data_IF_644604172958
#
_entry.id   IF_644604172958
#
_cell.length_a   1.000
_cell.length_b   1.000
_cell.length_c   1.000
_cell.angle_alpha   90.00
_cell.angle_beta   90.00
_cell.angle_gamma   90.00
#
_symmetry.space_group_name_H-M   'P 1'
#
loop_
_entity.id
_entity.type
_entity.pdbx_description
1 polymer ?
#
# COMPACT_ATOMS: atom_id res chain seq x y z
N UNK A 1 -13.51 -8.72 -22.23
CA UNK A 1 -12.91 -7.40 -21.89
C UNK A 1 -11.23 -7.76 -21.88
N UNK A 2 -10.39 -6.81 -22.31
CA UNK A 2 -9.00 -7.35 -22.49
C UNK A 2 -8.27 -6.17 -21.30
N UNK A 3 -7.83 -6.24 -20.58
CA UNK A 3 -6.85 -4.82 -19.93
C UNK A 3 -5.78 -4.71 -20.06
N UNK A 4 -5.63 -4.22 -21.55
CA UNK A 4 -4.77 -3.81 -22.17
C UNK A 4 -4.52 -2.01 -21.51
N UNK A 5 -3.37 -1.87 -20.77
CA UNK A 5 -2.54 -0.51 -20.49
C UNK A 5 -3.13 0.30 -21.06
N UNK A 6 -3.53 1.71 -20.67
CA UNK A 6 -3.33 3.14 -21.72
C UNK A 6 -2.07 3.00 -22.28
N UNK A 7 -2.13 3.36 -23.82
CA UNK A 7 -0.76 4.00 -24.42
C UNK A 7 -0.38 2.27 -25.37
N UNK A 8 -0.98 1.46 -25.51
CA UNK A 8 -1.05 0.32 -26.15
C UNK A 8 -2.08 -0.28 -26.92
N UNK A 9 -2.21 -1.25 -28.00
CA UNK A 9 -2.93 -1.74 -28.36
C UNK A 9 -2.34 -3.19 -28.68
N UNK A 10 -3.28 -4.40 -29.07
CA UNK A 10 -3.11 -5.76 -29.06
C UNK A 10 -3.34 -5.67 -30.38
N UNK A 11 -2.55 -5.81 -31.41
CA UNK A 11 -2.57 -6.09 -33.13
C UNK A 11 -2.07 -7.73 -33.30
N UNK A 12 -2.80 -8.46 -33.63
CA UNK A 12 -2.69 -9.70 -33.72
C UNK A 12 -1.53 -10.64 -32.83
N UNK A 13 -1.85 -10.47 -31.61
CA UNK A 13 -1.19 -11.02 -30.29
C UNK A 13 0.00 -10.38 -29.95
N UNK A 14 0.31 -9.60 -30.38
CA UNK A 14 1.42 -8.61 -29.88
C UNK A 14 0.89 -7.23 -29.50
N UNK A 15 1.38 -6.45 -28.46
CA UNK A 15 1.66 -5.26 -28.37
C UNK A 15 2.23 -4.24 -28.79
N UNK A 16 1.42 -3.56 -29.51
CA UNK A 16 1.79 -2.13 -30.07
C UNK A 16 1.25 -0.85 -29.65
N UNK A 17 2.55 0.18 -29.95
CA UNK A 17 2.36 1.46 -29.52
C UNK A 17 1.33 2.01 -29.96
N UNK A 18 0.14 2.78 -29.40
CA UNK A 18 -0.62 3.70 -29.67
C UNK A 18 -0.16 4.97 -29.35
N UNK A 19 0.73 5.66 -30.60
CA UNK A 19 1.68 6.92 -30.41
C UNK A 19 0.61 7.35 -30.42
N UNK A 20 -0.61 8.42 -30.12
CA UNK A 20 -1.10 9.36 -29.70
C UNK A 20 -1.48 9.23 -28.02
N UNK A 21 -1.81 8.03 -27.63
CA UNK A 21 -2.02 7.81 -25.82
C UNK A 21 -0.16 7.45 -25.47
N UNK A 22 0.19 7.37 -26.08
CA UNK A 22 2.22 7.36 -25.46
C UNK A 22 2.27 8.99 -25.78
N UNK A 23 2.21 9.59 -26.73
CA UNK A 23 2.51 10.97 -26.35
C UNK A 23 1.56 11.87 -25.51
N UNK A 24 0.92 11.54 -24.94
CA UNK A 24 0.20 11.94 -23.24
C UNK A 24 0.58 11.40 -22.71
N UNK A 25 0.74 9.88 -22.55
CA UNK A 25 2.05 9.02 -21.26
C UNK A 25 3.41 10.18 -21.20
N UNK A 26 4.00 10.42 -22.29
CA UNK A 26 4.81 11.02 -22.15
C UNK A 26 4.96 12.50 -21.93
N UNK A 27 3.95 13.00 -22.45
CA UNK A 27 3.73 14.63 -21.55
C UNK A 27 3.16 14.42 -20.27
N UNK A 28 2.66 13.21 -19.24
CA UNK A 28 2.38 13.43 -18.61
C UNK A 28 3.46 13.48 -17.75
N UNK A 29 4.75 12.68 -17.89
CA UNK A 29 6.03 12.93 -17.02
C UNK A 29 5.86 13.52 -16.90
N UNK A 30 6.63 14.46 -18.24
CA UNK A 30 7.10 16.05 -18.01
C UNK A 30 6.58 16.85 -17.40
N UNK A 31 5.63 17.12 -17.50
CA UNK A 31 4.42 18.06 -17.25
C UNK A 31 4.47 17.55 -14.78
N UNK A 32 4.57 16.00 -14.68
CA UNK A 32 4.76 15.80 -13.26
C UNK A 32 6.18 16.16 -12.83
N UNK A 33 7.07 15.94 -13.56
CA UNK A 33 8.39 16.54 -13.37
C UNK A 33 9.14 17.58 -13.10
N UNK A 34 7.94 18.34 -14.06
CA UNK A 34 8.13 20.40 -13.94
C UNK A 34 7.65 20.37 -12.73
N UNK A 35 6.91 19.77 -12.08
CA UNK A 35 6.83 20.28 -10.74
C UNK A 35 4.79 20.49 -10.81
N UNK A 36 3.93 19.88 -11.50
CA UNK A 36 2.49 19.96 -11.69
C UNK A 36 1.77 18.79 -10.65
N UNK A 37 1.23 18.80 -10.51
CA UNK A 37 0.19 18.15 -9.25
C UNK A 37 -0.45 16.91 -10.19
N UNK A 38 -0.42 15.94 -9.80
CA UNK A 38 -0.72 14.52 -10.57
C UNK A 38 -1.81 14.62 -11.62
N UNK A 39 -2.71 15.12 -10.68
CA UNK A 39 -4.18 15.43 -11.72
C UNK A 39 -3.90 16.80 -12.97
N UNK A 40 -3.59 17.91 -11.90
CA UNK A 40 -3.35 18.66 -13.65
C UNK A 40 -2.10 18.36 -14.52
N UNK A 41 -1.43 17.52 -14.08
CA UNK A 41 -0.28 17.52 -15.32
C UNK A 41 -1.33 15.86 -16.22
N UNK A 42 -2.24 15.29 -15.85
CA UNK A 42 -2.82 14.36 -16.60
C UNK A 42 -3.94 14.96 -17.06
N UNK A 43 -4.26 16.11 -16.47
CA UNK A 43 -5.39 17.29 -17.46
C UNK A 43 -4.91 17.88 -18.64
N UNK A 44 -3.67 18.34 -18.28
CA UNK A 44 -2.95 19.41 -19.21
C UNK A 44 -2.08 18.35 -20.67
N UNK A 45 -2.13 17.00 -20.08
CA UNK A 45 -1.45 15.90 -20.99
C UNK A 45 -2.89 15.31 -21.97
N UNK A 46 -3.89 15.78 -21.49
CA UNK A 46 -5.52 15.30 -22.63
C UNK A 46 -5.87 13.84 -21.87
N UNK A 47 -5.88 13.63 -21.39
CA UNK A 47 -5.94 12.60 -20.19
C UNK A 47 -6.60 12.86 -18.99
N UNK A 48 -8.16 12.67 -18.87
CA UNK A 48 -9.18 13.19 -18.15
C UNK A 48 -9.10 11.60 -17.18
N UNK A 49 -8.90 12.20 -16.31
CA UNK A 49 -8.78 10.95 -14.90
C UNK A 49 -8.37 11.93 -13.90
N UNK A 50 -8.85 11.17 -12.70
CA UNK A 50 -8.38 11.22 -11.01
C UNK A 50 -7.58 11.10 -10.83
N UNK A 51 -7.06 12.20 -9.32
CA UNK A 51 -6.09 11.76 -9.06
C UNK A 51 -5.43 10.10 -8.66
N UNK A 52 -6.13 9.54 -8.08
CA UNK A 52 -5.88 7.78 -7.98
C UNK A 52 -5.05 7.49 -9.16
N UNK A 53 -6.01 7.35 -10.24
CA UNK A 53 -6.05 6.66 -11.74
C UNK A 53 -4.63 7.82 -12.46
N UNK A 54 -4.21 8.54 -12.53
CA UNK A 54 -3.36 9.26 -12.90
C UNK A 54 -1.94 8.39 -12.36
N UNK A 55 -1.97 8.84 -11.15
CA UNK A 55 -0.96 8.06 -10.01
C UNK A 55 -1.17 6.55 -10.38
N UNK A 56 -1.91 5.84 -10.47
CA UNK A 56 -1.74 3.99 -11.15
C UNK A 56 -1.10 4.45 -12.50
N UNK A 57 -1.14 5.44 -13.57
CA UNK A 57 -0.88 5.56 -14.38
C UNK A 57 0.80 5.76 -14.53
N UNK A 58 1.32 6.40 -13.90
CA UNK A 58 2.53 6.86 -13.61
C UNK A 58 3.50 5.69 -12.65
N UNK A 59 2.81 4.81 -11.95
CA UNK A 59 3.31 3.29 -11.14
C UNK A 59 3.40 2.41 -12.50
N UNK A 60 2.79 2.28 -13.71
CA UNK A 60 1.96 1.00 -14.11
C UNK A 60 4.32 0.79 -14.68
N UNK A 61 4.40 -0.17 -14.44
CA UNK A 61 5.93 -0.87 -14.80
C UNK A 61 5.55 -1.01 -16.62
N UNK A 62 4.77 -1.59 -16.99
CA UNK A 62 4.89 -1.65 -18.70
C UNK A 62 5.34 -0.69 -19.20
N UNK A 63 5.30 0.74 -19.10
CA UNK A 63 5.89 2.04 -19.70
C UNK A 63 7.21 2.31 -19.73
N UNK A 64 8.07 1.24 -19.09
CA UNK A 64 9.66 0.96 -19.37
C UNK A 64 9.51 0.22 -20.33
N UNK A 65 9.14 -0.84 -20.85
CA UNK A 65 9.21 -1.97 -21.35
C UNK A 65 9.54 -2.98 -21.20
N UNK A 66 8.87 -4.05 -21.04
CA UNK A 66 8.83 -5.56 -20.92
C UNK A 66 8.86 -6.19 -22.14
N UNK A 67 8.60 -7.68 -21.95
CA UNK A 67 8.97 -8.78 -22.86
C UNK A 67 8.00 -8.63 -23.64
N UNK A 68 6.55 -8.36 -23.40
CA UNK A 68 5.36 -8.36 -24.12
C UNK A 68 4.90 -6.79 -24.63
N UNK A 69 5.05 -5.59 -23.91
CA UNK A 69 5.17 -4.29 -24.02
C UNK A 69 6.44 -3.82 -24.32
N UNK A 70 5.86 -2.88 -25.75
CA UNK A 70 7.53 -2.09 -25.94
C UNK A 70 7.44 -0.80 -24.95
N UNK A 71 8.66 -0.20 -24.80
CA UNK A 71 8.69 0.87 -24.09
C UNK A 71 7.94 2.18 -24.18
N UNK A 72 7.48 3.22 -23.65
CA UNK A 72 6.60 3.96 -24.49
C UNK A 72 7.97 5.20 -23.56
N UNK A 73 8.72 5.34 -22.28
CA UNK A 73 9.25 6.19 -21.50
C UNK A 73 10.27 5.41 -21.39
N UNK A 74 11.77 5.82 -21.19
CA UNK A 74 13.00 5.44 -20.70
C UNK A 74 13.37 5.60 -19.16
N UNK A 75 14.00 4.33 -18.14
CA UNK A 75 13.85 3.78 -16.97
C UNK A 75 13.88 5.35 -16.18
N UNK A 76 15.20 6.08 -16.80
CA UNK A 76 15.23 7.39 -15.94
C UNK A 76 14.36 8.17 -15.59
N UNK A 77 14.04 8.62 -16.34
CA UNK A 77 12.46 9.40 -16.42
C UNK A 77 11.34 9.03 -15.73
N UNK A 78 11.25 6.94 -15.83
CA UNK A 78 10.60 6.62 -14.70
C UNK A 78 10.73 6.92 -13.03
N UNK A 79 12.02 6.39 -12.97
CA UNK A 79 12.56 6.70 -11.73
C UNK A 79 12.67 7.85 -11.34
N UNK A 80 13.49 8.78 -12.05
CA UNK A 80 12.93 10.48 -11.52
C UNK A 80 11.61 10.41 -11.09
N UNK A 81 10.89 10.38 -11.78
CA UNK A 81 9.35 10.93 -11.20
C UNK A 81 8.93 9.75 -10.16
N UNK A 82 9.59 8.79 -9.88
CA UNK A 82 8.94 8.07 -8.52
C UNK A 82 9.68 8.92 -7.61
N UNK A 83 10.92 9.02 -7.74
CA UNK A 83 11.93 9.50 -6.36
C UNK A 83 11.15 11.34 -6.22
N UNK A 84 10.79 11.87 -6.63
CA UNK A 84 9.79 13.14 -6.96
C UNK A 84 8.37 12.88 -5.96
N UNK A 85 8.08 11.62 -6.24
CA UNK A 85 6.07 11.63 -5.75
C UNK A 85 7.01 10.94 -4.31
N UNK A 86 7.97 10.58 -4.42
CA UNK A 86 8.89 10.06 -2.74
C UNK A 86 9.00 11.01 -1.70
N UNK A 87 10.21 11.63 -2.35
CA UNK A 87 9.92 13.16 -1.90
C UNK A 87 8.89 14.22 -1.38
N UNK A 88 7.76 14.34 -2.02
CA UNK A 88 6.47 14.72 -2.04
C UNK A 88 5.71 14.21 -1.07
N UNK A 89 6.00 12.89 -1.22
CA UNK A 89 5.03 12.32 0.25
C UNK A 89 5.28 12.39 1.30
N UNK A 90 7.19 12.57 1.26
CA UNK A 90 7.70 12.89 2.53
C UNK A 90 7.86 14.09 3.09
N UNK A 91 7.48 15.12 2.47
CA UNK A 91 7.24 16.57 2.67
C UNK A 91 6.17 16.63 3.62
N UNK A 92 5.33 15.80 2.90
CA UNK A 92 3.41 15.58 3.39
C UNK A 92 3.43 14.86 4.53
N UNK A 93 4.53 13.96 5.60
CA UNK A 93 4.76 13.35 6.06
C UNK A 93 3.71 12.05 5.80
N UNK A 94 3.53 11.48 5.15
CA UNK A 94 2.74 10.37 4.68
C UNK A 94 3.43 9.24 4.26
N UNK A 95 4.39 9.10 4.43
CA UNK A 95 5.31 7.90 4.41
C UNK A 95 5.43 6.76 5.92
N UNK A 96 4.69 7.01 6.75
CA UNK A 96 4.59 6.49 8.09
C UNK A 96 3.02 6.55 8.65
N UNK A 97 2.72 6.06 7.68
CA UNK A 97 0.69 6.27 8.19
C UNK A 97 0.40 4.62 8.89
N UNK A 98 1.35 3.72 9.13
CA UNK A 98 1.01 2.97 10.09
C UNK A 98 1.85 3.27 11.49
N UNK A 99 0.58 4.13 11.98
CA UNK A 99 0.92 3.75 14.03
C UNK A 99 1.32 2.87 14.37
N UNK A 100 2.39 2.85 15.08
CA UNK A 100 2.97 1.58 15.92
C UNK A 100 1.87 1.07 16.87
N UNK A 101 1.35 -0.08 16.73
CA UNK A 101 0.59 -0.52 17.17
C UNK A 101 0.82 -0.45 18.76
N UNK A 102 0.46 -0.18 19.94
CA UNK A 102 0.89 -0.14 21.47
C UNK A 102 0.55 -1.92 21.45
N UNK A 103 1.64 -2.83 21.75
CA UNK A 103 1.99 -4.06 22.01
C UNK A 103 0.61 -3.96 22.90
N UNK A 104 -0.15 -5.51 22.62
CA UNK A 104 -1.36 -5.64 23.77
C UNK A 104 -1.18 -6.47 24.68
N UNK A 105 -1.00 -5.39 26.54
CA UNK A 105 -0.79 -5.86 27.21
C UNK A 105 -1.52 -7.55 27.97
N UNK A 106 -0.59 -8.62 28.19
CA UNK A 106 -0.98 -9.65 28.48
C UNK A 106 -2.09 -9.26 29.93
N UNK A 107 -3.00 -9.27 30.02
CA UNK A 107 -3.94 -9.37 30.96
C UNK A 107 -3.48 -10.25 32.27
N UNK A 108 -2.23 -9.51 33.06
CA UNK A 108 -1.93 -10.10 34.17
C UNK A 108 -2.60 -9.38 35.73
N UNK A 109 -4.12 -9.36 35.31
CA UNK A 109 -4.86 -9.00 36.32
C UNK A 109 -5.66 -10.62 36.52
N UNK A 110 -5.67 -10.97 37.99
CA UNK A 110 -6.44 -12.06 38.42
C UNK A 110 -6.72 -12.06 39.79
N UNK A 111 -7.70 -12.98 39.44
CA UNK A 111 -8.82 -12.64 40.76
C UNK A 111 -9.22 -13.94 41.69
N UNK A 112 -9.06 -14.32 43.14
CA UNK A 112 -8.99 -15.54 43.59
C UNK A 112 -10.31 -15.29 44.25
N UNK A 113 -11.48 -16.55 44.27
CA UNK A 113 -12.64 -16.59 44.86
C UNK A 113 -12.36 -16.87 46.56
N UNK A 114 -13.21 -16.56 47.10
CA UNK A 114 -13.18 -17.27 48.78
C UNK A 114 -12.91 -18.65 49.05
N UNK A 115 -12.12 -18.90 49.83
CA UNK A 115 -12.14 -20.19 49.82
C UNK A 115 -12.65 -20.92 50.71
N UNK A 116 -13.72 -21.87 50.69
CA UNK A 116 -14.64 -21.92 51.78
C UNK A 116 -14.51 -23.57 52.43
N UNK A 117 -13.44 -24.03 51.48
CA UNK A 117 -12.89 -25.58 52.20
C UNK A 117 -11.20 -25.14 51.91
N UNK A 118 -10.59 -26.18 53.51
CA UNK A 118 -10.02 -26.62 53.55
C UNK A 118 -9.44 -27.97 53.66
N UNK A 119 -8.23 -28.76 53.27
CA UNK A 119 -8.04 -29.96 53.12
C UNK A 119 -6.94 -30.44 53.28
N UNK A 120 -6.58 -31.28 54.53
CA UNK A 120 -5.55 -31.66 54.82
C UNK A 120 -4.06 -32.42 54.32
N UNK A 121 -4.50 -32.88 53.30
CA UNK A 121 -3.30 -32.96 52.44
C UNK A 121 -3.37 -31.84 51.42
N UNK A 122 -1.50 -31.24 51.53
CA UNK A 122 -1.15 -29.81 50.82
C UNK A 122 -1.15 -30.52 49.77
N UNK A 123 -1.24 -31.75 48.77
CA UNK A 123 -1.43 -31.50 47.71
C UNK A 123 -2.61 -31.47 46.81
N UNK A 124 -4.05 -31.57 47.84
CA UNK A 124 -5.44 -31.24 47.00
C UNK A 124 -5.59 -29.84 47.85
N UNK A 125 -4.78 -29.72 48.61
CA UNK A 125 -5.10 -27.83 48.94
C UNK A 125 -4.50 -26.93 48.06
N UNK A 126 -3.42 -27.20 47.44
CA UNK A 126 -2.85 -26.06 46.43
C UNK A 126 -3.80 -26.49 45.06
N UNK A 127 -4.01 -27.79 44.58
CA UNK A 127 -4.84 -28.16 43.82
C UNK A 127 -6.33 -27.37 43.93
N UNK A 128 -6.97 -27.43 44.64
CA UNK A 128 -8.29 -26.54 45.26
C UNK A 128 -8.09 -25.03 45.13
N UNK A 129 -7.34 -24.66 45.86
CA UNK A 129 -6.44 -23.01 45.76
C UNK A 129 -6.56 -22.35 44.22
N UNK A 130 -5.73 -23.10 43.62
CA UNK A 130 -5.52 -23.10 42.10
C UNK A 130 -6.38 -22.67 40.96
N UNK A 131 -7.75 -23.87 41.22
CA UNK A 131 -8.87 -23.73 40.78
C UNK A 131 -9.77 -22.44 41.31
N UNK A 132 -8.98 -22.07 41.96
CA UNK A 132 -10.52 -20.85 42.69
C UNK A 132 -9.53 -19.63 41.68
N UNK A 133 -8.41 -19.65 40.97
CA UNK A 133 -7.80 -18.48 40.37
C UNK A 133 -8.79 -17.95 38.64
N UNK A 134 -9.54 -16.91 38.97
CA UNK A 134 -9.78 -16.71 37.90
C UNK A 134 -9.25 -15.98 37.09
N UNK A 135 -9.04 -15.32 36.03
CA UNK A 135 -8.60 -14.23 35.23
C UNK A 135 -9.64 -13.51 34.66
N UNK A 136 -9.16 -11.91 34.66
CA UNK A 136 -10.33 -11.34 34.67
C UNK A 136 -10.21 -10.96 33.07
N UNK A 137 -10.88 -11.37 32.47
CA UNK A 137 -11.39 -11.29 30.75
C UNK A 137 -11.56 -9.69 30.31
N UNK A 138 -10.69 -9.43 30.18
CA UNK A 138 -11.34 -7.79 29.49
C UNK A 138 -11.81 -8.37 28.22
#
# INVERSE_FOLDING_TARGET
MGHTPYGYSIENGCATINEDEAKKIRKLYENYISGMALAKAAAAAGIETYHGTAKRLMENGHYIGDDFYPAIIDQETYDKAAAIRLERAGKLGRLNRKKNAKPAASPTGFRMLPAEQHYEDPRLQAEYLYSLIESEVS
#
